data_IF_525917131975
#
_entry.id   IF_525917131975
#
_cell.length_a   1.000
_cell.length_b   1.000
_cell.length_c   1.000
_cell.angle_alpha   90.00
_cell.angle_beta   90.00
_cell.angle_gamma   90.00
#
_symmetry.space_group_name_H-M   'P 1'
#
loop_
_entity.id
_entity.type
_entity.pdbx_description
1 polymer ?
#
# COMPACT_ATOMS: atom_id res chain seq x y z
N UNK A 1 0.21 15.83 94.54
CA UNK A 1 0.93 14.61 93.92
C UNK A 1 -0.31 14.22 92.99
N UNK A 2 0.86 14.16 91.88
CA UNK A 2 0.60 13.75 90.33
C UNK A 2 0.94 12.31 90.31
N UNK A 3 -0.52 11.89 89.73
CA UNK A 3 -0.47 10.33 89.01
C UNK A 3 -0.21 10.30 87.64
N UNK A 4 1.20 9.90 86.53
CA UNK A 4 1.52 9.57 85.76
C UNK A 4 0.70 9.85 84.62
N UNK A 5 1.13 9.95 83.47
CA UNK A 5 0.48 9.50 81.86
C UNK A 5 1.51 8.50 81.49
N UNK A 6 0.80 7.78 81.17
CA UNK A 6 1.18 6.30 80.84
C UNK A 6 1.16 6.99 79.05
N UNK A 7 2.17 7.14 78.34
CA UNK A 7 1.99 7.01 77.10
C UNK A 7 2.09 5.90 76.38
N UNK A 8 1.67 5.32 76.07
CA UNK A 8 1.51 4.02 74.72
C UNK A 8 2.46 4.01 73.61
N UNK A 9 3.31 3.47 74.01
CA UNK A 9 4.61 3.38 72.90
C UNK A 9 3.82 2.27 71.59
N UNK A 10 2.79 3.37 71.01
CA UNK A 10 2.69 1.98 69.69
C UNK A 10 4.00 1.64 68.61
N UNK A 11 4.22 0.16 68.69
CA UNK A 11 4.93 -0.40 68.01
C UNK A 11 5.00 0.12 66.45
N UNK A 12 5.73 0.72 65.69
CA UNK A 12 5.93 0.65 64.68
C UNK A 12 6.46 -0.37 63.78
N UNK A 13 5.47 -0.93 62.96
CA UNK A 13 5.37 -2.33 62.55
C UNK A 13 6.51 -1.71 61.01
N UNK A 14 7.51 -1.79 61.27
CA UNK A 14 8.82 -1.53 59.86
C UNK A 14 8.17 -2.51 58.92
N UNK A 15 7.21 -1.85 58.00
CA UNK A 15 7.29 -2.25 56.75
C UNK A 15 8.49 -2.22 55.93
N UNK A 16 8.95 -3.70 55.75
CA UNK A 16 10.06 -3.65 54.68
C UNK A 16 9.62 -3.72 53.19
N UNK A 17 10.05 -2.48 53.11
CA UNK A 17 9.59 -2.18 51.39
C UNK A 17 10.55 -3.55 50.82
N UNK A 18 9.99 -4.34 50.63
CA UNK A 18 10.64 -5.24 49.48
C UNK A 18 10.65 -4.14 48.28
N UNK A 19 12.07 -3.72 47.90
CA UNK A 19 12.41 -3.33 46.61
C UNK A 19 12.02 -4.51 45.58
N UNK A 20 10.85 -4.06 44.76
CA UNK A 20 10.32 -4.84 43.30
C UNK A 20 11.43 -4.21 42.76
N UNK A 21 12.33 -5.44 42.17
CA UNK A 21 13.02 -4.80 40.60
C UNK A 21 12.51 -3.93 39.67
N UNK A 22 12.82 -2.86 39.47
CA UNK A 22 12.10 -2.11 38.21
C UNK A 22 12.42 -2.65 36.87
N UNK A 23 11.56 -3.37 36.78
CA UNK A 23 11.29 -3.81 35.13
C UNK A 23 11.81 -2.44 34.82
N UNK A 24 13.21 -2.82 33.72
CA UNK A 24 13.31 -1.54 32.96
C UNK A 24 12.82 -2.27 31.26
N UNK A 25 11.41 -1.54 31.06
CA UNK A 25 11.03 -1.02 29.94
C UNK A 25 12.12 -0.51 29.03
N UNK A 26 13.20 -1.25 28.62
CA UNK A 26 13.78 -0.47 27.43
C UNK A 26 13.37 -1.25 26.42
N UNK A 27 13.14 -0.75 25.08
CA UNK A 27 12.75 -2.11 23.51
C UNK A 27 14.61 -1.69 23.24
N UNK A 28 14.29 -3.04 24.05
CA UNK A 28 15.78 -3.86 23.72
C UNK A 28 15.56 -4.44 22.31
N UNK A 29 16.64 -4.15 20.95
CA UNK A 29 16.57 -4.59 20.07
C UNK A 29 16.90 -6.43 19.69
N UNK A 30 15.90 -7.23 21.09
CA UNK A 30 16.23 -8.73 20.70
C UNK A 30 15.54 -9.04 19.54
N UNK A 31 15.83 -8.47 18.61
CA UNK A 31 15.40 -9.43 17.01
C UNK A 31 15.00 -10.76 17.42
N UNK A 32 14.23 -11.39 17.13
CA UNK A 32 13.81 -13.05 18.02
C UNK A 32 15.34 -13.69 17.10
N UNK A 33 16.29 -14.43 17.76
CA UNK A 33 17.12 -15.22 16.90
C UNK A 33 15.97 -16.31 17.12
N UNK A 34 16.18 -16.65 16.16
CA UNK A 34 14.80 -18.16 15.54
C UNK A 34 15.83 -19.27 16.21
N UNK A 35 15.12 -19.99 17.24
CA UNK A 35 15.57 -20.97 18.40
C UNK A 35 14.55 -22.25 17.35
N UNK A 36 13.45 -21.95 17.00
CA UNK A 36 12.62 -23.28 16.96
C UNK A 36 11.37 -23.02 15.31
N UNK A 37 12.57 -22.02 14.57
CA UNK A 37 11.40 -21.90 13.12
C UNK A 37 12.41 -22.25 12.30
N UNK A 38 12.32 -22.94 11.11
CA UNK A 38 13.38 -23.05 10.13
C UNK A 38 13.19 -21.92 9.50
N UNK A 39 12.56 -21.39 9.58
CA UNK A 39 11.99 -19.55 8.48
C UNK A 39 12.52 -18.68 9.04
N UNK A 40 12.94 -17.33 7.87
CA UNK A 40 13.74 -16.37 7.98
C UNK A 40 13.32 -15.58 7.17
N UNK A 41 13.69 -14.18 7.03
CA UNK A 41 13.54 -12.97 6.07
C UNK A 41 11.54 -12.75 6.53
N UNK A 42 10.99 -12.49 5.59
CA UNK A 42 9.63 -11.65 5.45
C UNK A 42 9.32 -10.77 6.08
N UNK A 43 8.06 -9.76 6.67
CA UNK A 43 7.98 -8.74 6.56
C UNK A 43 8.67 -8.34 8.21
N UNK A 44 8.53 -9.13 9.23
CA UNK A 44 9.26 -9.40 10.34
C UNK A 44 10.91 -9.52 10.64
N UNK A 45 11.32 -9.71 9.24
CA UNK A 45 12.76 -9.61 9.25
C UNK A 45 13.30 -10.68 9.89
N UNK A 46 13.07 -11.84 10.06
CA UNK A 46 13.36 -12.73 10.99
C UNK A 46 14.69 -13.22 10.27
N UNK A 47 16.15 -13.05 11.41
CA UNK A 47 17.02 -13.93 11.25
C UNK A 47 17.68 -15.24 11.52
N UNK A 48 18.18 -15.97 10.91
CA UNK A 48 18.41 -17.28 11.17
C UNK A 48 19.82 -17.27 12.24
N UNK A 49 19.95 -18.38 12.95
CA UNK A 49 20.52 -18.85 14.61
C UNK A 49 22.43 -18.70 14.16
N UNK A 50 22.98 -18.57 15.31
CA UNK A 50 24.17 -18.59 15.24
C UNK A 50 24.71 -19.89 13.88
N UNK A 51 25.91 -19.83 13.46
CA UNK A 51 26.56 -20.62 12.12
C UNK A 51 25.10 -21.10 10.91
N UNK A 52 24.23 -20.09 10.95
CA UNK A 52 23.03 -20.54 9.37
C UNK A 52 23.19 -19.22 8.89
N UNK A 53 22.41 -19.37 7.39
CA UNK A 53 21.94 -18.54 6.96
C UNK A 53 21.15 -18.28 5.87
N UNK A 54 20.41 -17.45 5.40
CA UNK A 54 18.79 -17.37 5.21
C UNK A 54 18.74 -17.87 3.77
N UNK A 55 18.35 -18.89 3.37
CA UNK A 55 18.34 -20.03 1.95
C UNK A 55 16.61 -19.43 1.46
N UNK A 56 16.79 -17.94 0.28
CA UNK A 56 15.63 -18.01 -0.33
C UNK A 56 15.56 -18.83 -1.35
N UNK A 57 14.16 -19.17 -1.80
CA UNK A 57 14.18 -19.83 -3.12
C UNK A 57 14.07 -18.78 -4.44
N UNK A 58 14.84 -19.13 -5.41
CA UNK A 58 15.41 -19.10 -6.44
C UNK A 58 16.36 -17.62 -6.45
N UNK A 59 16.98 -17.57 -5.38
CA UNK A 59 18.42 -16.62 -5.34
C UNK A 59 17.79 -15.27 -4.93
N UNK A 60 16.31 -15.02 -4.51
CA UNK A 60 16.19 -13.80 -4.69
C UNK A 60 15.97 -12.69 -3.18
N UNK A 61 16.77 -12.03 -3.28
CA UNK A 61 16.56 -11.37 -1.64
C UNK A 61 16.49 -9.80 -1.64
N UNK A 62 15.44 -9.87 -0.56
CA UNK A 62 15.25 -7.70 -0.75
C UNK A 62 13.90 -7.70 -1.25
N UNK A 63 12.99 -9.13 -1.66
CA UNK A 63 11.34 -9.03 -1.41
C UNK A 63 11.10 -8.84 0.18
N UNK A 64 10.27 -7.75 0.52
CA UNK A 64 9.99 -7.59 1.56
C UNK A 64 9.39 -8.73 2.16
N UNK A 65 8.60 -9.21 2.13
CA UNK A 65 7.10 -10.29 2.13
C UNK A 65 8.00 -11.73 1.73
N UNK A 66 8.87 -11.73 1.46
CA UNK A 66 9.24 -12.96 1.12
C UNK A 66 9.90 -14.24 1.85
N UNK A 67 9.42 -15.51 2.36
CA UNK A 67 10.17 -16.22 3.82
C UNK A 67 10.95 -17.00 3.10
N UNK A 68 12.77 -17.02 3.50
CA UNK A 68 13.53 -18.16 3.16
C UNK A 68 13.51 -19.20 4.30
N UNK A 69 14.37 -20.12 3.82
CA UNK A 69 14.28 -20.98 5.59
C UNK A 69 15.92 -20.98 5.52
N UNK A 70 16.15 -21.05 6.99
CA UNK A 70 17.31 -21.03 7.48
C UNK A 70 18.07 -22.88 7.45
N UNK A 71 19.38 -22.74 6.86
CA UNK A 71 20.11 -23.57 6.62
C UNK A 71 21.56 -23.48 7.05
N UNK A 72 22.47 -24.22 7.56
CA UNK A 72 23.65 -24.32 7.83
C UNK A 72 24.96 -23.80 7.43
N UNK A 73 25.69 -23.44 7.68
CA UNK A 73 26.92 -22.91 6.83
C UNK A 73 27.49 -24.01 6.10
N UNK A 74 28.06 -23.93 4.70
CA UNK A 74 28.79 -24.42 4.31
C UNK A 74 29.96 -24.59 5.23
N UNK A 75 31.02 -25.84 5.79
CA UNK A 75 32.32 -25.80 6.28
C UNK A 75 33.41 -25.93 5.11
N UNK A 76 32.81 -26.46 3.83
CA UNK A 76 34.06 -26.89 3.03
C UNK A 76 33.15 -26.63 1.58
N UNK A 77 33.87 -25.52 0.97
CA UNK A 77 33.72 -25.36 -0.39
C UNK A 77 35.03 -25.48 -1.42
N UNK A 78 34.71 -25.51 -2.60
CA UNK A 78 35.62 -26.09 -4.28
C UNK A 78 35.85 -24.70 -4.27
N UNK A 79 37.90 -24.84 -4.42
CA UNK A 79 38.38 -23.51 -5.60
C UNK A 79 37.13 -23.08 -6.63
N UNK A 80 36.25 -23.35 -7.26
CA UNK A 80 35.97 -23.59 -8.42
C UNK A 80 35.44 -21.89 -8.86
N UNK A 81 36.01 -20.94 -9.49
CA UNK A 81 35.26 -19.65 -9.42
C UNK A 81 34.17 -19.85 -10.83
N UNK A 82 33.31 -19.49 -9.65
CA UNK A 82 31.68 -19.56 -10.36
C UNK A 82 31.04 -18.08 -10.02
N UNK A 83 31.55 -16.99 -10.05
CA UNK A 83 31.53 -15.81 -9.02
C UNK A 83 29.52 -15.42 -9.17
N UNK A 84 29.23 -14.94 -7.93
CA UNK A 84 27.53 -14.92 -7.84
C UNK A 84 27.93 -13.22 -6.60
N UNK A 85 26.66 -12.98 -7.12
CA UNK A 85 26.56 -11.50 -6.38
C UNK A 85 25.67 -11.87 -4.84
N UNK A 86 25.87 -11.56 -3.83
CA UNK A 86 24.99 -11.50 -2.72
C UNK A 86 24.58 -10.39 -2.09
N UNK A 87 23.53 -10.87 -1.42
CA UNK A 87 22.43 -10.01 -0.68
C UNK A 87 23.22 -8.81 -0.28
N UNK A 88 24.30 -8.32 -0.28
CA UNK A 88 25.09 -7.42 0.43
C UNK A 88 25.72 -6.98 -0.50
N UNK A 89 25.41 -7.21 -1.82
CA UNK A 89 25.75 -6.66 -3.11
C UNK A 89 27.51 -6.67 -2.94
N UNK A 90 28.53 -8.17 -2.26
CA UNK A 90 29.52 -8.03 -2.40
C UNK A 90 29.89 -9.25 -3.09
N UNK A 91 30.47 -9.44 -4.57
CA UNK A 91 30.97 -10.56 -5.35
C UNK A 91 31.95 -11.50 -4.39
N UNK A 92 31.14 -12.61 -4.39
CA UNK A 92 31.86 -14.05 -3.99
C UNK A 92 32.35 -15.15 -5.04
N UNK A 93 33.73 -15.44 -4.86
CA UNK A 93 34.17 -16.75 -5.87
C UNK A 93 33.12 -17.73 -6.39
N UNK A 94 32.20 -17.98 -5.62
CA UNK A 94 31.11 -19.00 -5.92
C UNK A 94 30.23 -18.66 -4.69
N UNK A 95 29.20 -19.46 -5.21
CA UNK A 95 27.64 -19.75 -4.27
C UNK A 95 27.99 -19.97 -2.60
N UNK A 96 28.49 -20.80 -2.69
CA UNK A 96 29.27 -22.21 -1.23
C UNK A 96 30.28 -21.14 -0.23
N UNK A 97 31.04 -20.10 -0.93
CA UNK A 97 31.94 -19.12 -0.54
C UNK A 97 30.98 -18.03 0.22
N UNK A 98 29.64 -17.54 -0.40
CA UNK A 98 28.68 -16.65 -0.15
C UNK A 98 28.62 -17.02 0.89
N UNK A 99 27.69 -18.41 0.61
CA UNK A 99 26.60 -18.86 1.62
C UNK A 99 27.79 -19.52 3.13
N UNK A 100 29.03 -19.75 2.90
CA UNK A 100 29.63 -19.89 4.03
C UNK A 100 29.85 -18.53 4.81
N UNK A 101 30.15 -17.43 4.18
CA UNK A 101 30.14 -16.21 4.92
C UNK A 101 28.59 -15.64 5.40
N UNK A 102 27.77 -16.41 5.94
CA UNK A 102 26.24 -16.09 6.25
C UNK A 102 25.25 -15.24 4.73
N UNK A 103 25.74 -15.27 3.63
CA UNK A 103 25.50 -14.51 2.69
C UNK A 103 24.74 -15.10 1.44
N UNK A 104 23.65 -15.10 1.30
CA UNK A 104 23.06 -15.38 -0.03
C UNK A 104 22.66 -14.93 -1.10
N UNK A 105 23.07 -15.64 -2.13
CA UNK A 105 23.02 -15.30 -3.33
C UNK A 105 21.47 -14.60 -4.01
N UNK A 106 22.36 -13.31 -4.69
CA UNK A 106 21.07 -12.78 -5.29
C UNK A 106 20.84 -12.96 -6.60
N UNK A 107 22.31 -13.12 -7.44
CA UNK A 107 22.01 -13.42 -8.88
C UNK A 107 23.11 -14.22 -9.16
N UNK A 108 23.67 -14.78 -10.11
CA UNK A 108 24.71 -15.51 -10.79
C UNK A 108 25.64 -14.33 -11.73
N UNK A 109 26.76 -14.71 -11.66
CA UNK A 109 27.76 -13.55 -11.86
C UNK A 109 28.61 -12.62 -10.75
N UNK A 110 29.35 -11.63 -11.18
CA UNK A 110 29.85 -10.62 -10.48
C UNK A 110 28.92 -9.29 -9.95
N UNK A 111 28.87 -8.62 -9.08
CA UNK A 111 27.82 -7.58 -8.87
C UNK A 111 28.52 -6.46 -9.97
N UNK A 112 27.25 -6.09 -10.03
CA UNK A 112 27.56 -4.51 -11.41
C UNK A 112 27.73 -3.40 -10.53
N UNK A 113 28.78 -2.80 -10.69
CA UNK A 113 29.69 -1.39 -10.30
C UNK A 113 28.46 -0.53 -10.21
N UNK A 114 27.09 -0.47 -10.84
CA UNK A 114 26.31 0.38 -10.87
C UNK A 114 25.01 0.55 -9.85
N UNK A 115 24.72 -0.93 -9.53
CA UNK A 115 23.63 -1.08 -8.69
C UNK A 115 24.30 -1.52 -6.92
N UNK A 116 24.07 -0.53 -6.50
CA UNK A 116 24.22 -0.99 -4.78
C UNK A 116 23.68 -1.84 -4.32
N UNK A 117 24.19 -2.29 -3.85
CA UNK A 117 23.20 -3.48 -2.88
C UNK A 117 21.82 -2.99 -1.80
N UNK A 118 20.83 -3.23 -2.65
CA UNK A 118 19.82 -2.33 -1.95
C UNK A 118 18.99 -2.29 -3.00
N UNK A 119 17.66 -3.32 -2.33
CA UNK A 119 16.83 -3.80 -3.39
C UNK A 119 15.94 -2.57 -3.92
N UNK A 120 16.30 -2.94 -5.29
CA UNK A 120 15.34 -2.15 -6.23
C UNK A 120 15.13 -3.08 -7.26
N UNK A 121 13.81 -3.42 -7.43
CA UNK A 121 13.30 -4.71 -8.03
C UNK A 121 13.13 -4.15 -9.73
N UNK A 122 13.62 -5.08 -10.80
CA UNK A 122 12.84 -5.31 -11.77
C UNK A 122 12.82 -4.15 -13.09
N UNK A 123 13.75 -4.46 -14.03
CA UNK A 123 14.42 -3.81 -15.26
C UNK A 123 14.04 -4.64 -16.64
N UNK A 124 12.78 -4.51 -16.86
CA UNK A 124 12.59 -5.77 -18.00
C UNK A 124 13.21 -4.75 -19.41
N UNK A 125 13.54 -5.69 -20.24
CA UNK A 125 13.90 -5.11 -21.80
C UNK A 125 12.95 -4.42 -22.76
N UNK A 126 13.04 -3.17 -22.55
CA UNK A 126 12.19 -2.72 -23.71
C UNK A 126 12.80 -1.55 -24.34
N UNK A 127 12.24 -2.27 -25.53
CA UNK A 127 13.35 -1.82 -27.16
C UNK A 127 13.23 -0.12 -27.81
N UNK A 128 13.89 0.34 -28.25
CA UNK A 128 14.10 1.99 -28.14
C UNK A 128 13.04 2.30 -29.42
N UNK A 129 13.10 3.65 -29.03
CA UNK A 129 12.01 4.76 -29.76
C UNK A 129 12.79 6.23 -29.61
N UNK A 130 13.39 6.55 -31.07
CA UNK A 130 14.52 7.74 -31.31
C UNK A 130 13.46 9.09 -31.22
N UNK A 131 14.23 9.66 -30.36
CA UNK A 131 13.98 11.42 -31.14
C UNK A 131 13.12 12.26 -30.61
N UNK A 132 13.83 13.07 -29.88
CA UNK A 132 12.62 14.04 -29.40
C UNK A 132 13.04 15.46 -28.67
N UNK A 133 14.64 16.16 -29.13
CA UNK A 133 15.29 16.93 -27.92
C UNK A 133 14.50 18.25 -27.44
N UNK A 134 14.71 18.07 -26.19
CA UNK A 134 14.51 19.34 -25.64
C UNK A 134 15.49 20.05 -24.64
N UNK A 135 15.88 20.83 -24.21
CA UNK A 135 17.10 21.34 -23.20
C UNK A 135 16.37 22.03 -22.05
N UNK A 136 16.22 21.57 -21.06
CA UNK A 136 16.44 22.34 -19.31
C UNK A 136 15.64 22.01 -18.66
N UNK A 137 15.92 21.29 -17.46
CA UNK A 137 14.97 21.23 -16.24
C UNK A 137 15.82 19.75 -15.81
N UNK A 138 16.27 20.04 -14.59
CA UNK A 138 16.35 18.53 -13.84
C UNK A 138 15.58 17.99 -13.17
N UNK A 139 14.41 17.93 -13.43
CA UNK A 139 13.03 16.82 -12.86
C UNK A 139 13.11 15.60 -13.40
N UNK A 140 12.49 14.97 -12.34
CA UNK A 140 12.43 13.63 -11.96
C UNK A 140 11.42 13.46 -13.56
N UNK A 141 11.74 12.43 -14.38
CA UNK A 141 11.53 12.19 -15.36
C UNK A 141 9.87 11.05 -15.13
N UNK A 142 10.04 10.88 -14.21
CA UNK A 142 8.68 9.88 -13.74
C UNK A 142 8.19 10.53 -12.04
N UNK A 143 7.32 10.29 -11.68
CA UNK A 143 6.04 11.32 -10.81
C UNK A 143 5.04 10.20 -10.27
N UNK A 144 4.60 11.04 -9.11
CA UNK A 144 3.86 9.73 -7.99
C UNK A 144 4.46 9.00 -7.14
N UNK A 145 3.95 7.87 -7.14
CA UNK A 145 4.01 6.47 -6.62
C UNK A 145 4.48 7.26 -5.05
N UNK A 146 4.77 6.28 -4.34
CA UNK A 146 5.10 6.24 -2.51
C UNK A 146 5.57 7.50 -2.02
N UNK A 147 6.07 8.63 -2.99
CA UNK A 147 6.92 9.37 -2.62
C UNK A 147 6.12 10.97 -2.93
N UNK A 148 5.15 10.63 -3.87
CA UNK A 148 4.00 11.49 -4.20
C UNK A 148 5.17 12.39 -5.16
N UNK A 149 5.97 12.35 -5.50
CA UNK A 149 7.41 12.95 -6.89
C UNK A 149 6.42 13.72 -7.35
N UNK A 150 6.75 15.00 -7.70
CA UNK A 150 6.16 16.26 -8.46
C UNK A 150 6.75 16.11 -9.53
N UNK A 151 5.92 16.85 -10.73
CA UNK A 151 6.70 17.08 -11.80
C UNK A 151 7.38 19.08 -11.72
N UNK A 152 8.07 19.58 -13.13
CA UNK A 152 8.77 20.66 -12.95
C UNK A 152 7.39 21.53 -13.38
N UNK A 153 7.44 23.11 -12.85
CA UNK A 153 6.27 23.45 -13.52
C UNK A 153 5.97 23.53 -14.84
N UNK A 154 4.79 23.52 -15.62
CA UNK A 154 4.59 23.52 -16.63
C UNK A 154 4.20 21.98 -17.42
N UNK A 155 4.79 20.70 -16.88
CA UNK A 155 4.07 19.45 -16.98
C UNK A 155 3.02 19.42 -15.97
N UNK A 156 2.50 18.23 -16.26
CA UNK A 156 1.62 17.05 -15.53
C UNK A 156 1.88 15.97 -15.19
N UNK A 157 1.74 14.90 -14.34
CA UNK A 157 1.71 13.54 -14.27
C UNK A 157 1.09 12.61 -15.07
N UNK A 158 1.37 12.36 -15.99
CA UNK A 158 1.06 11.08 -17.28
C UNK A 158 0.57 10.04 -16.29
N UNK A 159 -0.24 9.17 -15.84
CA UNK A 159 -0.81 8.15 -15.57
C UNK A 159 -0.74 6.85 -16.54
N UNK A 160 -0.30 6.16 -16.90
CA UNK A 160 -0.93 4.75 -17.93
C UNK A 160 -2.22 4.49 -17.94
N UNK A 161 -2.92 3.91 -18.10
CA UNK A 161 -4.18 3.21 -18.44
C UNK A 161 -4.96 4.02 -17.87
N UNK A 162 -5.13 5.47 -17.22
CA UNK A 162 -5.99 6.38 -16.35
C UNK A 162 -5.81 5.85 -14.87
N UNK A 163 -5.09 4.88 -14.52
CA UNK A 163 -4.76 4.26 -13.21
C UNK A 163 -4.53 5.30 -11.70
N UNK A 164 -4.58 6.61 -12.44
CA UNK A 164 -4.66 7.56 -10.65
C UNK A 164 -5.28 7.17 -9.95
N UNK A 165 -4.78 7.20 -8.11
CA UNK A 165 -5.12 6.73 -7.27
C UNK A 165 -4.67 5.51 -6.88
N UNK A 166 -3.68 4.73 -7.40
CA UNK A 166 -3.35 3.92 -6.67
C UNK A 166 -1.64 4.07 -6.31
N UNK A 167 -1.95 4.02 -4.43
CA UNK A 167 -0.82 4.51 -3.81
C UNK A 167 0.26 4.21 -4.31
N UNK A 168 1.15 3.62 -5.21
CA UNK A 168 2.59 3.10 -5.43
C UNK A 168 2.53 3.12 -6.93
N UNK A 169 1.35 3.35 -7.80
CA UNK A 169 1.47 3.97 -9.16
C UNK A 169 2.77 4.90 -9.65
N UNK A 170 3.79 5.08 -10.75
CA UNK A 170 4.28 5.71 -10.68
C UNK A 170 3.80 6.40 -12.36
N UNK A 171 4.02 7.46 -12.66
CA UNK A 171 3.88 8.55 -13.86
C UNK A 171 4.69 9.06 -14.49
N UNK A 172 4.58 9.37 -16.08
CA UNK A 172 5.82 10.12 -16.82
C UNK A 172 5.41 11.64 -16.61
N UNK A 173 6.43 12.32 -16.55
CA UNK A 173 6.05 14.00 -16.43
C UNK A 173 6.22 14.38 -18.16
N UNK A 174 4.87 14.93 -18.29
CA UNK A 174 4.40 15.34 -19.41
C UNK A 174 4.22 16.51 -19.64
N UNK A 175 4.56 17.31 -20.52
CA UNK A 175 4.39 18.87 -20.59
C UNK A 175 3.00 19.01 -21.00
N UNK A 176 2.47 20.58 -20.41
CA UNK A 176 1.06 20.50 -20.45
C UNK A 176 0.32 21.25 -21.94
N UNK A 177 -0.50 20.75 -22.75
CA UNK A 177 -0.71 21.00 -23.81
C UNK A 177 -0.68 22.91 -23.60
N UNK A 178 -0.87 23.24 -25.45
CA UNK A 178 -0.54 24.76 -25.15
C UNK A 178 -1.87 25.12 -25.47
N UNK A 179 -2.57 24.60 -26.07
CA UNK A 179 -4.03 24.78 -26.23
C UNK A 179 -4.96 23.47 -26.21
N UNK A 180 -6.23 23.68 -26.12
CA UNK A 180 -7.42 22.82 -26.31
C UNK A 180 -8.12 22.85 -27.54
N UNK A 181 -8.92 21.74 -27.76
CA UNK A 181 -10.13 22.36 -27.93
C UNK A 181 -11.89 22.43 -27.17
N UNK A 182 -12.60 22.97 -27.82
CA UNK A 182 -14.22 22.94 -26.93
C UNK A 182 -14.84 21.73 -26.96
N UNK A 183 -14.26 20.80 -27.79
CA UNK A 183 -15.26 19.76 -27.99
C UNK A 183 -15.77 18.92 -26.51
N UNK A 184 -16.62 18.59 -26.16
CA UNK A 184 -17.37 18.13 -25.26
C UNK A 184 -17.47 16.58 -25.08
N UNK A 185 -15.98 16.17 -24.42
CA UNK A 185 -15.92 14.65 -24.30
C UNK A 185 -15.47 14.45 -22.61
N UNK A 186 -16.03 14.32 -21.67
CA UNK A 186 -16.08 14.62 -20.56
C UNK A 186 -15.29 12.94 -19.67
N UNK A 187 -14.31 14.09 -18.82
CA UNK A 187 -13.35 12.94 -17.96
C UNK A 187 -13.32 13.65 -16.63
N UNK A 188 -13.01 12.65 -15.98
CA UNK A 188 -12.69 12.71 -14.03
C UNK A 188 -11.35 12.82 -14.01
N UNK A 189 -11.05 13.75 -13.54
CA UNK A 189 -9.61 13.84 -13.09
C UNK A 189 -9.28 13.17 -12.10
N UNK A 190 -7.89 13.09 -12.15
CA UNK A 190 -7.47 12.61 -10.87
C UNK A 190 -7.70 13.20 -9.30
N UNK A 191 -7.70 14.24 -9.59
CA UNK A 191 -8.41 15.34 -8.52
C UNK A 191 -10.27 15.12 -8.31
N UNK A 192 -10.39 14.62 -8.72
CA UNK A 192 -12.09 14.08 -8.72
C UNK A 192 -12.81 15.44 -9.04
N UNK A 193 -11.97 16.23 -10.05
CA UNK A 193 -12.99 17.53 -10.76
C UNK A 193 -13.44 16.76 -12.46
N UNK A 194 -14.73 17.18 -12.86
CA UNK A 194 -15.00 16.49 -13.76
C UNK A 194 -14.62 17.97 -14.74
N UNK A 195 -13.75 17.36 -15.71
CA UNK A 195 -13.17 18.52 -17.12
C UNK A 195 -13.80 18.12 -18.49
N UNK A 196 -14.08 19.17 -19.15
CA UNK A 196 -15.06 19.11 -20.61
C UNK A 196 -14.06 18.46 -21.30
N UNK A 197 -12.82 17.79 -21.20
CA UNK A 197 -12.45 17.15 -21.92
C UNK A 197 -11.00 16.58 -21.37
N UNK A 198 -10.03 15.53 -21.96
CA UNK A 198 -9.07 15.06 -21.48
C UNK A 198 -7.71 16.16 -22.02
N UNK A 199 -7.79 16.94 -23.04
CA UNK A 199 -6.43 18.13 -22.78
C UNK A 199 -7.01 19.05 -21.69
N UNK A 200 -8.85 19.26 -21.40
CA UNK A 200 -9.10 20.21 -20.17
C UNK A 200 -8.15 20.15 -19.27
N UNK A 201 -8.28 18.35 -18.85
CA UNK A 201 -7.89 18.37 -17.74
C UNK A 201 -6.45 17.97 -17.56
N UNK A 202 -5.50 17.82 -18.76
CA UNK A 202 -4.70 17.65 -18.73
C UNK A 202 -3.51 19.59 -18.61
N UNK A 203 -4.03 20.30 -19.46
CA UNK A 203 -4.08 21.94 -19.00
C UNK A 203 -3.81 22.56 -17.74
N UNK A 204 -4.61 22.09 -17.04
CA UNK A 204 -5.27 22.11 -15.49
C UNK A 204 -3.74 21.77 -14.78
N UNK A 205 -3.13 20.52 -15.27
CA UNK A 205 -1.76 19.47 -14.54
C UNK A 205 -2.50 18.27 -14.05
N UNK A 206 -3.80 17.81 -14.46
CA UNK A 206 -4.79 16.98 -13.84
C UNK A 206 -4.33 15.44 -14.69
N UNK A 207 -4.27 14.60 -14.89
CA UNK A 207 -4.29 13.15 -15.44
C UNK A 207 -5.73 12.58 -14.89
N UNK A 208 -5.69 12.21 -16.36
CA UNK A 208 -7.83 11.82 -16.89
C UNK A 208 -7.62 9.97 -15.85
N UNK A 209 -8.43 9.97 -14.67
CA UNK A 209 -8.56 9.22 -13.77
C UNK A 209 -9.90 7.89 -14.47
N UNK A 210 -10.90 8.69 -15.21
CA UNK A 210 -12.11 7.60 -16.11
C UNK A 210 -12.79 8.58 -17.03
N UNK A 211 -13.05 8.27 -17.94
CA UNK A 211 -13.90 8.62 -18.81
C UNK A 211 -15.32 8.85 -18.91
N UNK A 212 -15.98 9.81 -18.85
CA UNK A 212 -16.64 10.70 -18.65
C UNK A 212 -16.82 11.26 -17.73
N UNK A 213 -18.13 11.95 -16.87
CA UNK A 213 -18.01 13.23 -16.06
C UNK A 213 -17.80 12.68 -14.63
N UNK A 214 -17.07 13.20 -13.40
CA UNK A 214 -16.93 12.65 -12.38
C UNK A 214 -17.92 12.21 -11.67
N UNK A 215 -18.21 11.16 -11.18
CA UNK A 215 -19.19 10.51 -10.56
C UNK A 215 -19.43 11.81 -9.21
N UNK A 216 -20.35 12.53 -9.11
CA UNK A 216 -20.61 14.00 -8.39
C UNK A 216 -20.50 13.43 -6.35
N UNK A 217 -19.89 12.08 -6.46
CA UNK A 217 -19.52 11.60 -5.16
C UNK A 217 -18.73 10.42 -5.47
N UNK A 218 -17.27 10.27 -5.16
CA UNK A 218 -16.66 8.80 -5.81
C UNK A 218 -15.85 8.70 -4.15
N UNK A 219 -16.35 8.60 -3.32
CA UNK A 219 -16.16 8.56 -1.63
C UNK A 219 -16.50 7.11 -1.34
N UNK A 220 -15.56 6.68 -0.90
CA UNK A 220 -15.38 5.25 -0.41
C UNK A 220 -16.97 4.92 0.87
N UNK A 221 -17.99 4.29 1.00
CA UNK A 221 -19.31 4.23 2.02
C UNK A 221 -19.02 2.60 2.66
N UNK A 222 -19.76 2.77 3.37
CA UNK A 222 -20.36 1.38 4.20
C UNK A 222 -18.47 0.81 4.81
N UNK A 223 -18.23 -0.41 4.32
CA UNK A 223 -17.64 -1.00 4.93
C UNK A 223 -17.37 -1.05 6.76
N UNK A 224 -16.35 -1.06 7.67
CA UNK A 224 -16.26 -1.57 9.11
C UNK A 224 -16.59 -0.59 9.51
N UNK A 225 -15.78 0.45 8.93
CA UNK A 225 -16.07 1.95 9.43
C UNK A 225 -17.31 2.52 9.43
N UNK A 226 -18.39 2.06 8.86
CA UNK A 226 -19.76 2.33 8.46
C UNK A 226 -19.88 4.13 7.87
N UNK A 227 -18.93 3.99 6.69
CA UNK A 227 -18.52 5.36 6.07
C UNK A 227 -20.04 5.99 5.61
N UNK A 228 -20.78 7.14 5.77
CA UNK A 228 -21.69 7.51 5.47
C UNK A 228 -22.01 8.50 3.92
N UNK A 229 -22.59 7.94 3.10
CA UNK A 229 -23.07 9.41 1.49
C UNK A 229 -23.45 10.81 2.26
N UNK A 230 -23.32 11.99 1.46
CA UNK A 230 -24.14 13.12 1.47
C UNK A 230 -25.55 12.74 1.62
N UNK A 231 -26.41 13.96 1.78
CA UNK A 231 -27.85 14.29 2.05
C UNK A 231 -28.64 13.37 0.58
N UNK A 232 -28.09 13.85 -0.49
CA UNK A 232 -28.12 13.94 -1.42
C UNK A 232 -27.76 12.60 -2.62
N UNK A 233 -27.38 11.69 -1.75
CA UNK A 233 -26.52 10.40 -2.62
C UNK A 233 -26.87 9.60 -1.29
N UNK A 234 -26.80 8.34 -2.20
CA UNK A 234 -26.59 6.68 -1.76
C UNK A 234 -25.23 5.84 -1.60
N UNK A 235 -25.55 5.12 -1.13
CA UNK A 235 -24.14 4.21 -0.94
C UNK A 235 -24.33 3.04 -2.11
N UNK A 236 -23.81 3.25 -3.66
CA UNK A 236 -23.79 1.95 -4.09
C UNK A 236 -22.62 0.70 -4.16
N UNK A 237 -23.12 -0.44 -3.96
CA UNK A 237 -22.72 -1.16 -3.96
C UNK A 237 -22.21 -2.31 -5.21
N UNK A 238 -21.19 -2.96 -5.62
CA UNK A 238 -20.72 -3.71 -6.70
C UNK A 238 -22.16 -5.23 -6.63
N UNK A 239 -22.35 -5.77 -7.61
CA UNK A 239 -22.82 -6.80 -7.31
C UNK A 239 -24.16 -7.21 -6.51
N UNK A 240 -24.76 -6.14 -6.02
CA UNK A 240 -25.81 -6.13 -5.02
C UNK A 240 -25.63 -6.53 -3.64
N UNK A 241 -24.37 -6.72 -3.31
CA UNK A 241 -23.71 -7.39 -2.18
C UNK A 241 -24.00 -6.54 -1.05
N UNK A 242 -24.97 -5.70 -0.45
CA UNK A 242 -24.74 -5.05 0.51
C UNK A 242 -24.76 -6.07 1.78
N UNK A 243 -24.81 -5.51 3.11
CA UNK A 243 -25.30 -6.26 4.52
C UNK A 243 -23.70 -7.57 4.39
N UNK A 244 -22.61 -7.59 3.88
CA UNK A 244 -21.31 -8.03 3.96
C UNK A 244 -20.32 -6.52 4.87
N UNK A 245 -19.85 -7.31 6.13
CA UNK A 245 -19.34 -6.35 7.31
C UNK A 245 -17.98 -4.98 6.74
N UNK A 246 -17.33 -6.09 5.61
CA UNK A 246 -15.86 -5.03 5.20
C UNK A 246 -16.32 -4.55 3.43
N UNK A 247 -17.45 -4.91 3.00
CA UNK A 247 -17.55 -4.51 1.46
C UNK A 247 -17.79 -3.00 1.92
N UNK A 248 -16.56 -2.31 0.76
CA UNK A 248 -17.12 -1.02 0.05
C UNK A 248 -17.43 -0.86 -0.94
N UNK A 249 -18.46 0.03 -0.48
CA UNK A 249 -19.76 0.91 -1.64
C UNK A 249 -18.98 2.36 -2.40
N UNK A 250 -19.34 2.75 -3.26
CA UNK A 250 -18.89 4.13 -3.74
C UNK A 250 -20.61 5.08 -3.13
N UNK A 251 -19.82 6.34 -2.92
CA UNK A 251 -21.25 6.88 -3.02
C UNK A 251 -21.74 7.50 -4.07
N UNK A 252 -22.98 7.62 -4.66
CA UNK A 252 -23.38 7.70 -6.04
C UNK A 252 -24.62 8.63 -5.70
N UNK A 253 -25.03 9.76 -6.87
CA UNK A 253 -25.87 10.76 -6.36
C UNK A 253 -27.02 10.16 -6.79
N UNK A 254 -28.22 10.32 -5.61
CA UNK A 254 -29.55 9.87 -6.02
C UNK A 254 -30.12 10.62 -7.21
N UNK A 255 -30.57 9.86 -8.46
CA UNK A 255 -31.49 9.83 -9.19
C UNK A 255 -32.43 11.16 -8.86
N UNK A 256 -33.06 12.24 -9.83
CA UNK A 256 -33.89 13.75 -9.77
C UNK A 256 -35.40 13.07 -9.85
N UNK A 257 -35.98 11.95 -10.77
CA UNK A 257 -36.99 11.16 -11.11
C UNK A 257 -37.11 9.42 -11.59
N UNK A 258 -37.86 9.05 -11.38
CA UNK A 258 -37.99 7.68 -11.69
C UNK A 258 -39.02 7.36 -12.11
N UNK A 259 -39.03 6.62 -13.44
CA UNK A 259 -40.31 5.75 -13.66
C UNK A 259 -40.76 4.98 -12.65
N UNK A 260 -42.09 4.89 -13.12
CA UNK A 260 -43.21 4.05 -12.20
C UNK A 260 -43.30 2.54 -13.07
N UNK A 261 -41.86 2.19 -13.42
CA UNK A 261 -42.38 0.97 -13.99
C UNK A 261 -42.27 -0.45 -12.81
N UNK A 262 -43.33 -1.09 -12.34
CA UNK A 262 -43.16 -2.05 -11.44
C UNK A 262 -42.16 -3.28 -11.69
N UNK A 263 -40.89 -3.18 -11.09
CA UNK A 263 -40.34 -4.44 -10.98
C UNK A 263 -39.75 -4.29 -9.57
N UNK A 264 -40.29 -4.93 -8.60
CA UNK A 264 -39.80 -4.96 -6.78
C UNK A 264 -38.14 -4.83 -7.08
N UNK A 265 -37.63 -4.89 -6.32
CA UNK A 265 -36.39 -5.07 -5.84
C UNK A 265 -36.42 -4.66 -4.13
N UNK A 266 -35.20 -5.47 -3.14
CA UNK A 266 -35.59 -5.59 -1.80
C UNK A 266 -34.16 -4.64 -1.65
N UNK A 267 -34.42 -3.91 -0.81
CA UNK A 267 -33.42 -2.76 -0.50
C UNK A 267 -32.66 -3.36 1.08
N UNK A 268 -31.17 -2.45 0.55
CA UNK A 268 -30.07 -2.80 1.54
C UNK A 268 -30.68 -2.67 3.03
N UNK A 269 -32.27 -2.00 3.30
CA UNK A 269 -32.30 -1.48 4.42
C UNK A 269 -33.79 -2.49 5.01
N UNK A 270 -33.67 -4.00 4.14
CA UNK A 270 -34.98 -4.64 4.29
C UNK A 270 -36.19 -4.19 3.56
N UNK A 271 -36.24 -3.12 2.90
CA UNK A 271 -37.53 -2.68 2.16
C UNK A 271 -37.77 -3.27 1.47
N UNK A 272 -39.19 -3.25 0.87
CA UNK A 272 -39.30 -3.52 -0.71
C UNK A 272 -39.52 -2.58 -1.46
N UNK A 273 -39.03 -1.74 -2.69
CA UNK A 273 -39.41 -0.84 -3.28
C UNK A 273 -39.67 -0.97 -5.15
N UNK A 274 -40.49 -0.01 -5.37
CA UNK A 274 -41.50 -0.64 -6.57
C UNK A 274 -40.22 -0.76 -7.84
N UNK A 275 -39.04 -0.39 -7.57
CA UNK A 275 -37.77 -0.60 -8.78
C UNK A 275 -36.82 -0.27 -8.50
N UNK A 276 -35.91 -0.52 -8.80
CA UNK A 276 -34.09 -0.14 -8.05
C UNK A 276 -34.35 1.67 -8.11
N UNK A 277 -34.76 2.72 -8.84
CA UNK A 277 -34.64 3.78 -9.07
C UNK A 277 -35.19 4.57 -8.27
N UNK A 278 -35.98 3.77 -7.53
CA UNK A 278 -36.96 3.99 -6.19
C UNK A 278 -36.70 3.70 -4.90
N UNK A 279 -35.71 2.44 -5.16
CA UNK A 279 -34.69 2.77 -4.00
C UNK A 279 -33.54 3.94 -3.88
N UNK A 280 -32.60 3.70 -5.02
CA UNK A 280 -31.80 4.83 -4.91
C UNK A 280 -32.10 6.30 -4.62
N UNK A 281 -33.28 6.70 -5.01
CA UNK A 281 -33.71 7.31 -4.88
C UNK A 281 -34.25 8.03 -3.31
N UNK A 282 -34.54 7.01 -2.45
CA UNK A 282 -34.67 6.75 -1.07
C UNK A 282 -33.45 7.01 -0.52
N UNK A 283 -32.15 6.84 -0.99
CA UNK A 283 -30.86 7.04 -0.52
C UNK A 283 -30.38 4.82 0.08
N UNK A 284 -31.53 4.61 -0.79
CA UNK A 284 -30.88 2.72 -0.53
C UNK A 284 -30.33 2.14 -1.20
N UNK A 285 -28.98 1.61 -1.44
CA UNK A 285 -29.14 0.49 -1.98
C UNK A 285 -29.87 -0.57 -2.59
N UNK A 286 -29.57 -1.66 -3.88
CA UNK A 286 -30.31 -2.61 -4.05
C UNK A 286 -29.57 -3.85 -3.53
N UNK A 287 -30.37 -4.73 -2.73
CA UNK A 287 -29.31 -5.83 -2.25
C UNK A 287 -30.11 -7.17 -2.84
N UNK A 288 -30.93 -7.20 -3.82
CA UNK A 288 -31.67 -8.22 -4.49
C UNK A 288 -33.12 -7.70 -5.20
N UNK A 289 -32.66 -8.60 -6.81
CA UNK A 289 -33.90 -8.80 -7.27
C UNK A 289 -35.18 -9.30 -6.54
N UNK A 290 -36.48 -8.52 -7.09
CA UNK A 290 -37.70 -9.08 -6.45
C UNK A 290 -38.09 -8.73 -4.76
N UNK A 291 -39.01 -8.84 -4.17
CA UNK A 291 -39.39 -8.22 -2.95
C UNK A 291 -39.22 -9.06 -2.00
N UNK A 292 -38.39 -8.28 -0.85
CA UNK A 292 -38.49 -8.88 0.41
C UNK A 292 -39.60 -9.36 0.80
#
# INVERSE_FOLDING_TARGET
MLPSKRIHFATIATFALLALPAAKGGCGSDVPIGQDDDTCGGIAGIQCGAGEFCDWEQNTCGIADELGTCKPLPQACSEIYQPVCGCDGQTYGNACEANASGISVASDGECDPGEGGGGQGGGGQGGGGQGGGGQGGGGPESCGGIAGIQCDPGEFCDYPDMSCGIADELGVCTPLPQACNEIYDPVCGCDGETYGNACAANLAGVSVGSSGECPSSGDPCGGIAGLECGADEFCDYPDMSCGIADELGVCTTKPQACNEIYQPVCGCDGQTYGNACAANLAGVSVGSSGPC
#
